data_IF_443992202972
#
_entry.id   IF_443992202972
#
_cell.length_a   1.000
_cell.length_b   1.000
_cell.length_c   1.000
_cell.angle_alpha   90.00
_cell.angle_beta   90.00
_cell.angle_gamma   90.00
#
_symmetry.space_group_name_H-M   'P 1'
#
loop_
_entity.id
_entity.type
_entity.pdbx_description
1 polymer ?
#
# COMPACT_ATOMS: atom_id res chain seq x y z
N UNK A 1 22.30 18.62 -4.36
CA UNK A 1 22.26 18.15 -3.06
C UNK A 1 20.58 18.14 -2.61
N UNK A 2 20.10 17.06 -2.25
CA UNK A 2 18.56 16.88 -2.24
C UNK A 2 18.07 16.39 -0.38
N UNK A 3 17.14 16.95 0.49
CA UNK A 3 16.81 16.33 1.52
C UNK A 3 15.23 16.63 1.56
N UNK A 4 14.45 16.07 2.83
CA UNK A 4 13.08 16.57 2.63
C UNK A 4 13.36 17.59 3.94
N UNK A 5 11.77 17.75 4.11
CA UNK A 5 11.49 19.18 5.13
C UNK A 5 11.78 18.74 6.58
N UNK A 6 11.83 19.60 7.08
CA UNK A 6 12.85 19.10 8.30
C UNK A 6 14.33 18.77 8.71
N UNK A 7 14.65 18.65 7.06
CA UNK A 7 15.98 17.75 7.22
C UNK A 7 17.61 18.78 7.68
N UNK A 8 18.81 18.22 8.07
CA UNK A 8 19.88 18.90 8.10
C UNK A 8 20.56 18.92 6.30
N UNK A 9 21.72 20.03 6.55
CA UNK A 9 22.33 19.58 5.34
C UNK A 9 24.09 19.99 6.08
N UNK A 10 25.27 18.91 5.89
CA UNK A 10 26.37 18.93 6.11
C UNK A 10 27.47 19.49 4.74
N UNK A 11 27.57 20.65 4.84
CA UNK A 11 28.21 21.20 4.13
C UNK A 11 30.26 21.03 4.51
N UNK A 12 30.80 20.56 3.27
CA UNK A 12 32.54 20.05 3.70
C UNK A 12 33.04 21.23 3.06
N UNK A 13 33.81 21.59 3.45
CA UNK A 13 35.18 22.76 2.30
C UNK A 13 36.60 22.01 2.36
N UNK A 14 37.34 21.74 1.11
CA UNK A 14 38.22 21.49 1.18
C UNK A 14 39.24 23.05 0.47
N UNK A 15 40.18 22.98 1.30
CA UNK A 15 41.52 24.09 0.88
C UNK A 15 42.56 23.60 0.40
N UNK A 16 43.06 23.88 -1.27
CA UNK A 16 44.41 23.04 -1.88
C UNK A 16 45.21 24.51 -1.83
N UNK A 17 45.98 24.54 -1.26
CA UNK A 17 47.33 25.74 -1.90
C UNK A 17 46.88 26.62 -0.32
N UNK A 18 48.05 27.79 -0.81
CA UNK A 18 47.92 28.75 0.24
C UNK A 18 49.12 28.76 0.94
N UNK A 19 48.95 29.53 1.99
CA UNK A 19 49.91 29.31 3.54
C UNK A 19 49.59 29.59 4.60
N UNK A 20 49.90 28.63 5.81
CA UNK A 20 49.22 29.25 6.76
C UNK A 20 48.23 28.56 7.82
N UNK A 21 47.43 29.06 8.44
CA UNK A 21 46.31 28.38 8.93
C UNK A 21 45.16 28.79 8.30
N UNK A 22 43.94 28.28 8.27
CA UNK A 22 43.01 28.69 7.73
C UNK A 22 41.83 28.91 8.65
N UNK A 23 41.10 30.28 8.61
CA UNK A 23 39.94 30.72 8.88
C UNK A 23 38.56 31.08 8.10
N UNK A 24 37.92 29.89 8.42
CA UNK A 24 36.53 29.98 7.55
C UNK A 24 35.41 31.06 8.08
N UNK A 25 34.41 31.34 7.35
CA UNK A 25 33.45 31.99 7.67
C UNK A 25 32.47 31.51 6.33
N UNK A 26 31.43 30.52 6.67
CA UNK A 26 30.30 30.02 5.80
C UNK A 26 28.90 31.36 5.93
N UNK A 27 28.92 31.28 4.37
CA UNK A 27 27.58 32.51 4.23
C UNK A 27 26.67 31.82 3.39
N UNK A 28 25.49 32.51 3.49
CA UNK A 28 24.31 31.99 2.70
C UNK A 28 23.68 33.02 1.70
N UNK A 29 22.74 32.56 0.66
CA UNK A 29 22.18 33.78 -0.09
C UNK A 29 20.98 33.76 0.39
N UNK A 30 20.82 35.06 0.78
CA UNK A 30 19.24 35.76 1.30
C UNK A 30 19.31 37.18 0.29
N UNK A 31 18.21 37.07 -0.49
CA UNK A 31 17.64 37.58 -1.40
C UNK A 31 18.64 38.48 -2.28
N UNK A 32 19.52 37.65 -2.77
CA UNK A 32 20.45 38.01 -4.06
C UNK A 32 21.91 38.55 -3.13
N UNK A 33 22.06 38.50 -1.83
CA UNK A 33 23.15 38.64 -0.99
C UNK A 33 23.30 37.65 0.05
N UNK A 34 24.78 37.42 -0.51
CA UNK A 34 25.63 36.51 0.59
C UNK A 34 25.66 37.03 2.07
N UNK A 35 25.19 36.46 3.15
CA UNK A 35 25.56 37.17 4.56
C UNK A 35 26.14 36.03 5.11
N UNK A 36 26.91 36.37 6.46
CA UNK A 36 27.42 35.53 7.01
C UNK A 36 26.68 34.52 8.12
N UNK A 37 26.71 33.43 7.93
CA UNK A 37 26.52 32.81 9.10
C UNK A 37 27.01 32.78 10.57
N UNK A 38 26.21 33.28 11.78
CA UNK A 38 27.02 33.28 12.76
C UNK A 38 27.49 32.18 13.16
N UNK A 39 28.59 32.19 13.51
CA UNK A 39 28.99 31.72 14.29
C UNK A 39 29.70 30.04 13.18
N UNK A 40 29.06 29.58 12.53
CA UNK A 40 29.83 28.65 11.02
C UNK A 40 31.38 29.36 11.21
N UNK A 41 32.04 28.90 11.71
CA UNK A 41 33.72 29.29 11.29
C UNK A 41 34.67 27.90 11.03
N UNK A 42 34.11 26.71 10.80
CA UNK A 42 34.65 25.49 10.79
C UNK A 42 35.01 25.40 9.17
N UNK A 43 35.52 24.15 9.08
CA UNK A 43 35.78 23.52 7.86
C UNK A 43 34.30 22.98 7.31
N UNK A 44 33.89 22.25 8.52
CA UNK A 44 32.62 21.72 7.89
C UNK A 44 31.20 22.80 8.50
N UNK A 45 30.49 23.55 7.85
CA UNK A 45 29.42 23.63 8.13
C UNK A 45 27.94 22.91 8.35
N UNK A 46 27.28 22.79 9.68
CA UNK A 46 26.19 21.84 9.53
C UNK A 46 24.90 22.98 9.67
N UNK A 47 23.89 23.18 8.68
CA UNK A 47 22.45 24.01 8.51
C UNK A 47 21.84 23.94 10.21
N UNK A 48 20.95 24.34 10.38
CA UNK A 48 19.81 24.37 10.78
C UNK A 48 18.48 23.36 10.43
N UNK A 49 17.98 23.02 11.10
CA UNK A 49 16.75 22.52 10.48
C UNK A 49 16.27 23.72 8.95
N UNK A 50 15.99 22.92 7.83
CA UNK A 50 15.40 23.30 6.48
C UNK A 50 14.04 23.23 6.29
N UNK A 51 13.58 23.89 6.16
CA UNK A 51 11.80 23.85 5.38
C UNK A 51 12.08 23.93 3.92
N UNK A 52 10.76 23.29 3.07
CA UNK A 52 10.97 23.03 1.65
C UNK A 52 11.49 24.70 1.06
N UNK A 53 11.99 24.33 0.14
CA UNK A 53 12.82 25.68 -0.32
C UNK A 53 14.01 25.15 -0.70
N UNK A 54 15.04 25.94 -1.39
CA UNK A 54 16.10 26.50 -1.94
C UNK A 54 17.24 27.19 -1.49
N UNK A 55 17.92 26.61 -0.77
CA UNK A 55 19.22 27.42 0.06
C UNK A 55 20.45 27.17 -0.83
N UNK A 56 21.76 28.38 -0.57
CA UNK A 56 22.46 27.98 -1.38
C UNK A 56 23.61 28.71 -0.49
N UNK A 57 24.70 28.46 -0.21
CA UNK A 57 25.46 28.58 1.20
C UNK A 57 26.85 28.43 0.14
N UNK A 58 28.14 29.42 0.54
CA UNK A 58 29.40 29.69 0.35
C UNK A 58 30.30 28.98 1.32
N UNK A 59 31.82 29.51 1.43
CA UNK A 59 32.43 29.45 2.17
C UNK A 59 33.50 30.93 1.90
N UNK A 60 33.92 31.62 2.51
CA UNK A 60 35.13 32.29 2.64
C UNK A 60 36.01 31.87 3.85
N UNK A 61 37.43 31.45 2.88
CA UNK A 61 38.61 31.11 3.55
C UNK A 61 39.51 32.24 3.31
N UNK A 62 40.00 32.73 5.03
CA UNK A 62 41.25 33.34 4.49
C UNK A 62 42.36 32.70 5.81
N UNK A 63 43.79 33.10 4.84
CA UNK A 63 45.18 32.50 5.80
C UNK A 63 45.55 33.75 6.63
N UNK A 64 46.33 33.15 7.57
CA UNK A 64 47.37 33.79 8.04
C UNK A 64 48.07 34.66 7.23
N UNK A 65 48.82 34.30 5.70
CA UNK A 65 49.42 35.34 5.31
C UNK A 65 48.80 36.13 4.15
N UNK A 66 47.65 36.44 4.89
CA UNK A 66 46.97 37.19 3.95
C UNK A 66 46.16 36.51 2.33
N UNK A 67 45.98 35.74 2.36
CA UNK A 67 45.55 34.98 1.20
C UNK A 67 43.83 34.66 1.62
N UNK A 68 43.04 35.26 0.37
CA UNK A 68 41.57 34.66 0.46
C UNK A 68 41.07 34.24 -0.77
N UNK A 69 40.00 33.33 -0.43
CA UNK A 69 39.54 32.47 -1.28
C UNK A 69 38.20 32.36 -0.92
N UNK A 70 37.11 32.24 -1.92
CA UNK A 70 36.10 32.05 -1.98
C UNK A 70 35.43 31.10 -2.21
N UNK A 71 34.44 29.98 -2.13
CA UNK A 71 33.71 29.28 -3.09
C UNK A 71 32.68 29.71 -3.97
N UNK A 72 32.53 28.46 -4.95
CA UNK A 72 31.18 28.68 -5.30
C UNK A 72 30.27 28.33 -4.86
N UNK A 73 28.87 28.93 -5.06
CA UNK A 73 27.81 28.25 -4.11
C UNK A 73 27.34 26.68 -4.28
N UNK A 74 27.34 26.37 -3.19
CA UNK A 74 26.20 25.04 -3.11
C UNK A 74 24.71 25.24 -2.80
N UNK A 75 24.23 24.22 -3.80
CA UNK A 75 22.74 24.96 -3.32
C UNK A 75 21.84 23.22 -3.02
N UNK A 76 21.29 23.52 -1.91
CA UNK A 76 20.79 22.40 -1.30
C UNK A 76 19.40 22.79 -2.04
N UNK A 77 18.18 21.50 -2.76
CA UNK A 77 16.58 21.76 -2.42
C UNK A 77 16.45 20.79 -1.28
N UNK A 78 14.92 21.51 -0.63
CA UNK A 78 14.38 20.65 0.06
C UNK A 78 12.83 21.00 0.08
N UNK A 79 13.25 19.35 -0.22
CA UNK A 79 12.01 18.71 -0.86
C UNK A 79 10.69 18.67 0.07
N UNK A 80 9.43 18.63 -0.61
CA UNK A 80 8.29 17.81 0.49
C UNK A 80 8.09 16.51 0.68
N UNK A 81 7.56 15.91 1.71
CA UNK A 81 7.98 14.62 1.85
C UNK A 81 6.67 13.61 1.03
N UNK A 82 6.99 12.90 0.68
CA UNK A 82 6.16 11.72 -0.28
C UNK A 82 4.78 11.91 0.20
N UNK A 83 3.90 12.47 -0.46
CA UNK A 83 2.80 11.51 -0.66
C UNK A 83 2.10 10.15 -1.12
N UNK A 84 2.02 9.00 -0.10
CA UNK A 84 1.62 7.31 -0.71
C UNK A 84 0.45 7.64 -0.16
N UNK A 85 -0.17 6.63 -1.57
CA UNK A 85 -1.50 6.07 -1.29
C UNK A 85 -1.54 4.13 -1.46
N UNK A 86 -2.17 4.20 -1.19
CA UNK A 86 -2.44 2.69 -1.21
C UNK A 86 -3.59 1.77 -1.85
N UNK A 87 -3.94 0.83 -2.78
CA UNK A 87 -5.07 0.56 -3.42
C UNK A 87 -5.09 -0.96 -3.79
N UNK A 88 -5.85 -2.07 -2.72
CA UNK A 88 -6.27 -2.96 -3.05
C UNK A 88 -7.37 -3.52 -4.19
N UNK A 89 -6.78 -4.32 -5.41
CA UNK A 89 -7.37 -5.02 -6.05
C UNK A 89 -9.10 -5.20 -5.87
N UNK A 90 -8.86 -5.97 -4.92
CA UNK A 90 -10.69 -6.61 -4.32
C UNK A 90 -10.34 -6.06 -2.94
N UNK A 91 -11.35 -5.42 -2.43
CA UNK A 91 -11.57 -4.82 -0.98
C UNK A 91 -12.46 -5.99 -0.29
N UNK A 92 -13.21 -6.68 -1.21
CA UNK A 92 -14.11 -8.11 -0.49
C UNK A 92 -13.49 -9.34 -1.59
N UNK A 93 -12.96 -10.14 -0.52
CA UNK A 93 -12.81 -12.03 -1.23
C UNK A 93 -13.35 -12.59 -0.39
N UNK A 94 -13.42 -14.08 -0.95
CA UNK A 94 -13.86 -15.21 -0.11
C UNK A 94 -12.61 -15.70 0.58
N UNK A 95 -12.83 -16.95 1.50
CA UNK A 95 -11.81 -17.12 2.36
C UNK A 95 -11.05 -18.37 1.61
N UNK A 96 -9.64 -18.05 1.49
CA UNK A 96 -8.94 -19.17 0.90
C UNK A 96 -8.01 -18.20 -0.52
N UNK A 97 -9.01 -17.00 -0.65
CA UNK A 97 -8.08 -16.09 -1.22
C UNK A 97 -7.24 -15.05 -0.93
N UNK A 98 -6.67 -14.64 -2.08
CA UNK A 98 -5.15 -13.81 -1.39
C UNK A 98 -5.70 -12.36 -2.51
N UNK A 99 -5.25 -11.40 -2.45
CA UNK A 99 -5.26 -9.66 -2.94
C UNK A 99 -3.84 -9.62 -3.07
N UNK A 100 -3.73 -8.30 -4.30
CA UNK A 100 -2.91 -7.93 -4.92
C UNK A 100 -2.90 -6.21 -4.13
N UNK A 101 -2.12 -5.76 -3.26
CA UNK A 101 -2.22 -4.47 -3.11
C UNK A 101 -1.09 -2.91 -3.58
N UNK A 102 -1.75 -2.20 -3.90
CA UNK A 102 -0.67 -1.34 -5.11
C UNK A 102 -0.82 0.13 -4.23
N UNK A 103 0.82 0.22 -4.17
CA UNK A 103 1.11 1.54 -3.81
C UNK A 103 1.46 2.89 -4.85
N UNK A 104 1.06 3.82 -4.47
CA UNK A 104 1.24 5.22 -5.70
C UNK A 104 2.42 6.09 -4.75
N UNK A 105 3.42 6.43 -5.51
CA UNK A 105 4.21 7.73 -4.28
C UNK A 105 4.37 8.81 -5.51
N UNK A 106 3.76 10.32 -4.79
CA UNK A 106 4.10 11.21 -5.19
C UNK A 106 5.18 12.12 -5.02
N UNK A 107 6.25 12.49 -5.31
CA UNK A 107 6.58 13.92 -4.39
C UNK A 107 7.80 13.58 -3.70
N UNK A 108 9.07 13.75 -2.45
CA UNK A 108 9.61 13.83 -1.87
C UNK A 108 11.03 13.81 -3.17
N UNK A 109 11.48 13.10 -3.01
CA UNK A 109 13.28 13.13 -3.60
C UNK A 109 14.18 11.95 -3.53
N UNK A 110 14.61 11.24 -4.34
CA UNK A 110 15.39 9.97 -4.51
C UNK A 110 14.67 9.03 -4.63
N UNK A 111 15.07 7.91 -4.88
CA UNK A 111 14.93 6.14 -4.72
C UNK A 111 13.75 5.52 -3.77
N UNK A 112 12.61 5.39 -3.38
CA UNK A 112 12.08 4.60 -2.85
C UNK A 112 12.08 3.46 -2.60
N UNK A 113 12.33 3.12 -1.07
CA UNK A 113 12.75 1.67 -0.57
C UNK A 113 11.18 1.46 0.05
N UNK A 114 10.16 0.69 0.24
CA UNK A 114 9.16 0.12 0.83
C UNK A 114 8.97 -0.83 2.24
N UNK A 115 8.19 -0.65 2.70
CA UNK A 115 7.81 -1.89 4.07
C UNK A 115 6.63 -1.61 4.17
N UNK A 116 5.89 -3.18 3.94
CA UNK A 116 4.62 -3.21 3.78
C UNK A 116 4.76 -3.64 5.79
N UNK A 117 3.34 -3.02 5.97
CA UNK A 117 2.50 -3.72 7.50
C UNK A 117 1.71 -4.14 7.65
N UNK A 118 1.11 -5.32 8.13
CA UNK A 118 -0.34 -5.74 8.88
C UNK A 118 -0.88 -5.08 9.95
N UNK A 119 -1.68 -4.54 10.17
CA UNK A 119 -2.43 -4.47 11.63
C UNK A 119 -2.95 -6.10 12.65
N UNK A 120 -1.96 -6.51 13.33
CA UNK A 120 -2.22 -7.69 14.03
C UNK A 120 -2.39 -7.07 15.47
N UNK A 121 -3.74 -7.49 15.84
CA UNK A 121 -3.83 -7.16 17.43
C UNK A 121 -4.06 -5.45 17.78
N UNK A 122 -4.22 -4.83 17.03
CA UNK A 122 -4.14 -3.07 17.22
C UNK A 122 -2.64 -2.96 16.66
N UNK A 123 -1.60 -2.99 16.98
CA UNK A 123 0.02 -3.17 16.19
C UNK A 123 0.12 -3.27 14.60
N UNK A 124 0.92 -2.17 14.40
CA UNK A 124 1.26 -2.33 13.40
C UNK A 124 2.77 -2.99 12.97
N UNK A 125 2.65 -4.25 12.19
CA UNK A 125 3.81 -5.44 12.20
C UNK A 125 4.19 -5.13 10.91
N UNK A 126 5.47 -5.32 10.33
CA UNK A 126 6.33 -5.36 9.21
C UNK A 126 6.23 -6.92 8.94
N UNK A 127 5.65 -6.82 7.66
CA UNK A 127 6.06 -7.71 6.83
C UNK A 127 6.97 -8.17 6.51
N UNK A 128 7.82 -9.32 6.63
CA UNK A 128 9.14 -10.36 6.04
C UNK A 128 9.28 -10.23 5.03
N UNK A 129 10.24 -9.27 3.93
CA UNK A 129 10.35 -9.24 2.68
C UNK A 129 9.53 -8.89 1.80
N UNK A 130 8.22 -8.06 2.50
CA UNK A 130 7.35 -7.48 1.75
C UNK A 130 8.08 -5.61 1.34
N UNK A 131 9.25 -5.54 0.89
CA UNK A 131 9.70 -4.69 0.03
C UNK A 131 9.38 -3.89 -1.29
N UNK A 132 8.60 -4.48 -2.04
CA UNK A 132 7.95 -4.32 -3.58
C UNK A 132 7.34 -2.54 -3.14
N UNK A 133 7.21 -1.62 -4.31
CA UNK A 133 5.74 -1.11 -4.57
C UNK A 133 4.51 -1.72 -4.66
N UNK A 134 4.30 -2.63 -4.95
CA UNK A 134 2.87 -4.21 -4.36
C UNK A 134 3.27 -4.50 -3.52
N UNK A 135 2.41 -5.00 -2.82
CA UNK A 135 2.09 -6.39 -2.07
C UNK A 135 0.99 -7.01 -2.60
N UNK A 136 1.01 -9.02 -2.76
CA UNK A 136 0.66 -9.79 -2.57
C UNK A 136 0.35 -10.45 -1.52
N UNK A 137 -0.55 -10.44 -0.54
CA UNK A 137 -1.17 -11.26 0.68
C UNK A 137 -0.66 -13.09 0.14
N UNK A 138 -0.56 -12.94 1.76
CA UNK A 138 -1.03 -14.60 1.62
C UNK A 138 -2.40 -14.85 1.61
N UNK A 139 -2.60 -16.32 1.29
CA UNK A 139 -4.04 -16.98 1.26
C UNK A 139 -4.48 -16.57 2.96
N UNK A 140 -5.95 -15.70 2.39
CA UNK A 140 -6.45 -15.12 4.14
C UNK A 140 -7.76 -15.88 3.96
N UNK A 141 -8.13 -16.12 5.60
CA UNK A 141 -9.05 -16.66 6.38
C UNK A 141 -10.13 -15.43 6.56
N UNK A 142 -11.24 -15.98 6.58
CA UNK A 142 -12.48 -15.16 7.04
C UNK A 142 -12.11 -14.20 7.97
N UNK A 143 -12.24 -13.15 7.80
CA UNK A 143 -11.64 -12.11 9.12
C UNK A 143 -11.74 -10.12 8.13
N UNK A 144 -11.31 -9.44 9.09
CA UNK A 144 -10.73 -8.18 8.46
C UNK A 144 -9.00 -8.30 8.61
N UNK A 145 -8.93 -7.40 7.25
CA UNK A 145 -7.49 -7.46 7.55
C UNK A 145 -7.08 -5.93 6.71
N UNK A 146 -5.74 -5.46 7.53
CA UNK A 146 -5.43 -3.96 7.52
C UNK A 146 -4.30 -4.31 6.91
N UNK A 147 -3.59 -3.28 5.58
CA UNK A 147 -2.27 -3.00 5.13
C UNK A 147 -1.94 -1.76 5.14
N UNK A 148 -0.67 -1.08 5.46
CA UNK A 148 -0.30 0.15 5.15
C UNK A 148 1.02 -0.31 4.77
N UNK A 149 1.65 0.82 3.71
CA UNK A 149 3.42 1.01 3.10
C UNK A 149 4.10 2.09 4.15
N UNK A 150 5.06 1.85 4.28
CA UNK A 150 6.27 2.92 4.62
C UNK A 150 7.09 2.70 3.74
N UNK A 151 7.14 4.29 3.03
CA UNK A 151 8.33 4.56 2.00
C UNK A 151 9.50 5.49 2.45
N UNK A 152 10.70 4.93 2.36
CA UNK A 152 11.91 5.74 2.53
C UNK A 152 12.44 6.15 1.16
N UNK A 153 12.45 7.37 1.32
CA UNK A 153 13.79 7.81 0.28
C UNK A 153 14.77 8.10 0.28
N UNK A 154 15.67 8.17 -0.16
CA UNK A 154 17.79 8.03 -0.50
C UNK A 154 17.84 10.08 0.48
N UNK A 155 16.94 11.04 0.02
CA UNK A 155 17.23 12.01 0.44
C UNK A 155 16.65 12.36 2.06
N UNK A 156 16.45 11.43 2.54
CA UNK A 156 15.77 10.87 4.09
C UNK A 156 14.43 11.32 4.23
N UNK A 157 13.42 11.75 2.88
CA UNK A 157 12.15 11.61 3.09
C UNK A 157 11.41 10.08 3.85
N UNK A 158 10.52 10.10 4.54
CA UNK A 158 9.75 9.27 5.21
C UNK A 158 7.96 9.57 5.07
N UNK A 159 7.13 8.25 4.34
CA UNK A 159 5.79 8.46 4.45
C UNK A 159 5.21 7.35 5.18
N UNK A 160 3.95 7.50 5.15
CA UNK A 160 3.08 6.18 5.53
C UNK A 160 2.00 6.48 5.28
N UNK A 161 1.51 5.48 4.18
CA UNK A 161 0.21 5.44 3.61
C UNK A 161 -0.92 5.54 4.47
N UNK A 162 -2.03 5.36 4.23
CA UNK A 162 -3.58 5.04 4.35
C UNK A 162 -3.50 3.61 4.73
N UNK A 163 -4.58 3.12 5.10
CA UNK A 163 -4.66 1.92 5.21
C UNK A 163 -6.10 1.56 4.06
N UNK A 164 -5.23 -0.16 3.52
CA UNK A 164 -5.96 -0.61 2.67
C UNK A 164 -6.70 -1.71 3.71
N UNK A 165 -8.12 -2.05 3.35
CA UNK A 165 -8.84 -2.91 4.20
C UNK A 165 -9.14 -3.88 3.36
N UNK A 166 -9.00 -4.98 3.70
CA UNK A 166 -9.79 -6.03 3.03
C UNK A 166 -10.59 -6.92 3.81
N UNK A 167 -11.89 -7.17 3.74
CA UNK A 167 -13.12 -8.02 3.69
C UNK A 167 -12.91 -9.11 3.08
N UNK A 168 -12.66 -10.36 4.15
CA UNK A 168 -12.51 -12.09 3.67
C UNK A 168 -13.88 -12.50 4.58
N UNK A 169 -14.62 -12.94 3.34
CA UNK A 169 -16.19 -13.49 3.85
C UNK A 169 -15.69 -14.88 3.88
N UNK A 170 -16.76 -15.58 4.78
CA UNK A 170 -16.73 -17.18 4.98
C UNK A 170 -17.03 -16.86 3.31
N UNK A 171 -16.91 -19.07 3.10
CA UNK A 171 -17.04 -19.31 1.72
C UNK A 171 -18.97 -19.39 2.16
N UNK A 172 -19.87 -19.32 1.26
CA UNK A 172 -21.23 -19.61 1.08
C UNK A 172 -21.96 -20.81 1.60
N UNK A 173 -22.95 -21.11 2.72
CA UNK A 173 -23.48 -21.75 2.81
C UNK A 173 -24.96 -22.47 2.20
N UNK A 174 -25.12 -23.63 1.43
CA UNK A 174 -25.97 -23.61 0.28
C UNK A 174 -27.18 -24.36 1.25
N UNK A 175 -28.32 -24.28 1.34
CA UNK A 175 -29.11 -25.32 1.75
C UNK A 175 -30.14 -25.56 0.69
N UNK A 176 -30.76 -26.67 0.67
CA UNK A 176 -32.08 -27.00 -0.15
C UNK A 176 -33.15 -27.58 0.90
N UNK A 177 -33.99 -26.93 0.59
CA UNK A 177 -35.47 -28.31 1.63
C UNK A 177 -36.43 -27.73 0.11
N UNK A 178 -37.59 -29.23 0.28
CA UNK A 178 -38.67 -29.36 -0.94
C UNK A 178 -39.86 -28.57 0.51
N UNK A 179 -40.69 -27.71 -0.73
CA UNK A 179 -42.00 -27.86 -0.22
C UNK A 179 -43.00 -28.99 0.24
N UNK A 180 -42.78 -30.36 -0.77
CA UNK A 180 -43.03 -31.55 -0.05
C UNK A 180 -42.91 -32.44 -0.63
N UNK A 181 -42.20 -33.32 0.44
CA UNK A 181 -40.88 -34.27 0.34
C UNK A 181 -41.66 -35.39 -0.28
N UNK A 182 -42.77 -35.65 -0.40
CA UNK A 182 -43.70 -36.93 -1.13
C UNK A 182 -44.88 -36.19 -1.51
N UNK A 183 -45.16 -36.52 -2.56
CA UNK A 183 -46.07 -36.41 -3.77
C UNK A 183 -46.60 -37.65 -4.62
N UNK A 184 -47.81 -37.59 -4.96
CA UNK A 184 -48.39 -38.68 -5.96
C UNK A 184 -47.58 -38.55 -7.06
N UNK A 185 -47.61 -39.78 -7.92
CA UNK A 185 -47.54 -40.26 -9.51
C UNK A 185 -48.26 -38.90 -10.07
N UNK A 186 -47.61 -37.94 -11.17
CA UNK A 186 -48.31 -37.14 -11.92
C UNK A 186 -48.13 -35.47 -11.17
N UNK A 187 -47.79 -35.13 -9.87
CA UNK A 187 -47.55 -34.33 -8.90
C UNK A 187 -46.49 -33.48 -9.41
N UNK A 188 -45.93 -32.19 -8.92
CA UNK A 188 -45.04 -31.43 -8.71
C UNK A 188 -44.53 -31.07 -7.26
N UNK A 189 -43.20 -30.75 -7.21
CA UNK A 189 -42.78 -29.75 -5.87
C UNK A 189 -42.00 -28.75 -6.11
N UNK A 190 -41.79 -27.55 -5.27
CA UNK A 190 -41.28 -26.74 -5.33
C UNK A 190 -40.13 -27.19 -4.64
N UNK A 191 -38.43 -26.90 -4.93
CA UNK A 191 -36.86 -26.66 -3.99
C UNK A 191 -36.93 -25.25 -3.63
N UNK A 192 -36.64 -25.10 -2.66
CA UNK A 192 -36.37 -24.03 -2.06
C UNK A 192 -34.92 -23.87 -1.72
N UNK A 193 -33.94 -22.77 -2.57
CA UNK A 193 -32.42 -22.83 -2.12
C UNK A 193 -32.50 -21.45 -0.83
N UNK A 194 -31.40 -21.90 0.19
CA UNK A 194 -31.03 -20.86 0.45
C UNK A 194 -29.86 -20.56 0.67
N UNK A 195 -28.74 -19.35 0.45
CA UNK A 195 -27.70 -19.17 0.61
C UNK A 195 -27.44 -18.24 1.34
N UNK A 196 -26.29 -18.40 3.03
CA UNK A 196 -26.01 -17.68 3.44
C UNK A 196 -24.53 -17.92 3.62
N UNK A 197 -24.13 -16.33 4.07
CA UNK A 197 -22.61 -15.97 4.23
C UNK A 197 -22.05 -16.07 2.29
N UNK A 198 -20.78 -16.19 2.02
CA UNK A 198 -20.29 -15.66 0.64
C UNK A 198 -19.93 -13.75 0.21
N UNK A 199 -19.51 -13.51 -0.78
CA UNK A 199 -19.58 -12.12 -0.71
C UNK A 199 -20.10 -12.19 -2.49
N UNK A 200 -20.85 -10.59 -2.78
CA UNK A 200 -21.33 -10.42 -3.92
C UNK A 200 -22.98 -11.32 -4.29
N UNK A 201 -23.20 -11.28 -5.54
CA UNK A 201 -23.86 -11.78 -6.29
C UNK A 201 -23.94 -13.34 -6.22
N UNK A 202 -25.02 -13.96 -6.28
CA UNK A 202 -25.58 -15.23 -6.42
C UNK A 202 -25.80 -15.81 -7.87
N UNK A 203 -24.86 -16.34 -8.43
CA UNK A 203 -25.57 -17.27 -9.55
C UNK A 203 -26.05 -18.85 -8.87
N UNK A 204 -27.34 -19.00 -10.15
CA UNK A 204 -27.28 -20.52 -9.54
C UNK A 204 -27.50 -21.69 -10.93
N UNK A 205 -27.55 -22.57 -9.85
CA UNK A 205 -28.01 -24.29 -11.20
C UNK A 205 -28.45 -25.27 -10.40
N UNK A 206 -29.77 -25.40 -10.80
CA UNK A 206 -30.12 -26.93 -10.18
C UNK A 206 -29.72 -28.01 -10.89
N UNK A 207 -29.62 -29.28 -10.16
CA UNK A 207 -29.19 -30.64 -10.93
C UNK A 207 -29.95 -31.08 -10.03
N UNK A 208 -30.11 -32.29 -10.87
CA UNK A 208 -30.84 -33.68 -10.97
C UNK A 208 -29.65 -35.17 -10.80
N UNK A 209 -29.85 -35.52 -9.66
CA UNK A 209 -28.90 -37.00 -10.22
C UNK A 209 -29.40 -38.32 -10.54
N UNK A 210 -29.26 -38.22 -11.89
CA UNK A 210 -29.31 -39.31 -12.79
C UNK A 210 -28.25 -40.70 -12.73
N UNK A 211 -28.46 -41.54 -12.57
CA UNK A 211 -27.66 -42.80 -12.78
C UNK A 211 -26.18 -42.69 -12.13
N UNK A 212 -26.35 -42.13 -11.04
CA UNK A 212 -25.25 -41.49 -9.89
C UNK A 212 -24.37 -40.52 -10.59
N UNK A 213 -24.71 -39.66 -11.61
CA UNK A 213 -24.28 -38.12 -11.72
C UNK A 213 -25.12 -36.96 -12.22
N UNK A 214 -24.34 -36.01 -11.63
CA UNK A 214 -25.52 -34.88 -11.47
C UNK A 214 -25.48 -34.38 -12.36
N UNK A 215 -26.72 -33.45 -13.33
CA UNK A 215 -26.63 -33.49 -14.35
C UNK A 215 -27.66 -31.62 -14.47
N UNK A 216 -27.56 -30.60 -15.31
CA UNK A 216 -27.94 -29.70 -15.18
C UNK A 216 -28.90 -29.81 -15.29
N UNK A 217 -30.09 -28.95 -15.10
CA UNK A 217 -31.47 -28.86 -15.34
C UNK A 217 -31.36 -27.22 -16.03
N UNK A 218 -31.91 -27.59 -17.64
CA UNK A 218 -31.91 -26.49 -18.46
C UNK A 218 -32.93 -25.49 -17.89
N UNK A 219 -32.19 -24.29 -18.05
CA UNK A 219 -33.27 -23.72 -17.27
C UNK A 219 -33.24 -23.15 -15.78
N UNK A 220 -33.04 -23.81 -15.20
CA UNK A 220 -33.06 -23.74 -13.79
C UNK A 220 -32.29 -22.90 -13.16
N UNK A 221 -31.72 -21.83 -13.02
CA UNK A 221 -31.12 -20.62 -13.05
C UNK A 221 -31.95 -19.87 -11.97
N UNK A 222 -32.81 -20.05 -10.78
CA UNK A 222 -33.01 -19.51 -9.49
C UNK A 222 -33.26 -19.72 -8.04
N UNK A 223 -32.93 -19.09 -7.37
CA UNK A 223 -32.89 -19.63 -6.49
C UNK A 223 -34.09 -21.06 -5.64
N UNK A 224 -35.09 -20.84 -6.26
CA UNK A 224 -36.07 -21.85 -6.18
C UNK A 224 -36.53 -22.71 -7.78
N UNK A 225 -36.63 -23.40 -7.54
CA UNK A 225 -36.99 -24.78 -8.68
C UNK A 225 -38.55 -25.60 -8.85
N UNK A 226 -39.27 -25.21 -9.55
CA UNK A 226 -40.70 -26.07 -9.29
C UNK A 226 -40.07 -27.00 -10.16
N UNK A 227 -40.11 -28.62 -9.89
CA UNK A 227 -40.56 -29.66 -10.78
C UNK A 227 -40.99 -30.22 -12.04
N UNK A 228 -40.30 -30.71 -13.06
CA UNK A 228 -41.50 -31.37 -13.90
C UNK A 228 -42.30 -32.46 -13.39
N UNK A 229 -43.25 -32.54 -13.84
CA UNK A 229 -44.29 -33.34 -14.09
C UNK A 229 -43.43 -34.89 -13.06
N UNK A 230 -43.49 -35.88 -11.90
CA UNK A 230 -42.81 -36.70 -11.24
C UNK A 230 -43.42 -37.81 -11.77
N UNK A 231 -42.93 -39.09 -12.21
CA UNK A 231 -43.64 -40.11 -12.22
C UNK A 231 -43.38 -41.22 -10.68
N UNK A 232 -43.90 -42.05 -10.48
CA UNK A 232 -43.62 -42.71 -9.59
C UNK A 232 -41.95 -43.18 -9.19
N UNK A 233 -40.90 -43.08 -8.22
CA UNK A 233 -39.73 -43.38 -8.04
C UNK A 233 -39.21 -41.82 -6.68
N UNK A 234 -38.03 -42.03 -7.08
CA UNK A 234 -37.21 -41.14 -5.76
C UNK A 234 -36.32 -40.43 -6.55
N UNK A 235 -36.35 -38.94 -6.50
CA UNK A 235 -35.74 -37.83 -7.23
C UNK A 235 -34.67 -37.14 -6.22
N UNK A 236 -33.31 -37.17 -6.18
CA UNK A 236 -32.71 -36.09 -6.16
C UNK A 236 -31.94 -35.07 -6.34
N UNK A 237 -32.04 -34.10 -6.02
CA UNK A 237 -31.49 -32.43 -6.58
C UNK A 237 -30.69 -31.63 -5.46
N UNK A 238 -29.88 -31.00 -6.38
CA UNK A 238 -29.07 -29.75 -5.56
C UNK A 238 -29.09 -28.72 -6.42
N UNK A 239 -28.79 -27.67 -5.68
CA UNK A 239 -28.12 -26.36 -6.38
C UNK A 239 -27.00 -26.43 -6.17
N UNK A 240 -26.14 -25.53 -7.22
CA UNK A 240 -24.91 -24.89 -6.83
C UNK A 240 -24.69 -23.81 -7.61
#
# INVERSE_FOLDING_TARGET
NEICDGGIAILHSEVIGGAGNNAYQWQYLNGGNWEDVFGANGADYITDVLTVGSYSYRVVVVQDAGCEAVSDGETIMVNTDPLVSVLAEDEEICDGGFVVIHSDVTGGAGTSAYQWQQLINGDWEDIFGANGNDYTTDILTSGLYSYRVIVYQDAGCESVSGEAMITVNSDPLVFVTAEDNEICEGGVTTLYGEVTGGAGSNAYQWQILISGSWQNISGANSVNYTTDVLDAGSYTYRIV
#
